data_IF_625455592013
#
_entry.id   IF_625455592013
#
_cell.length_a   1.000
_cell.length_b   1.000
_cell.length_c   1.000
_cell.angle_alpha   90.00
_cell.angle_beta   90.00
_cell.angle_gamma   90.00
#
_symmetry.space_group_name_H-M   'P 1'
#
loop_
_entity.id
_entity.type
_entity.pdbx_description
1 polymer ?
#
# COMPACT_ATOMS: atom_id res chain seq x y z
N UNK A 1 37.45 -22.10 -12.97
CA UNK A 1 37.11 -21.79 -14.57
C UNK A 1 38.32 -22.96 -15.49
N UNK A 2 37.39 -23.70 -16.15
CA UNK A 2 38.24 -24.40 -16.77
C UNK A 2 38.70 -23.65 -18.40
N UNK A 3 39.76 -24.13 -19.47
CA UNK A 3 40.60 -23.75 -20.21
C UNK A 3 38.88 -23.58 -21.50
N UNK A 4 38.35 -24.83 -21.15
CA UNK A 4 37.26 -24.42 -22.30
C UNK A 4 36.31 -23.74 -22.16
N UNK A 5 36.15 -23.12 -20.83
CA UNK A 5 35.00 -22.06 -20.28
C UNK A 5 35.47 -20.51 -20.98
N UNK A 6 36.46 -20.83 -21.11
CA UNK A 6 37.43 -19.41 -21.33
C UNK A 6 37.48 -19.13 -22.73
N UNK A 7 37.54 -19.77 -23.32
CA UNK A 7 37.35 -20.36 -24.74
C UNK A 7 36.53 -20.30 -25.61
N UNK A 8 35.30 -20.74 -25.14
CA UNK A 8 33.59 -20.79 -25.24
C UNK A 8 33.09 -19.44 -24.88
N UNK A 9 33.55 -18.54 -23.57
CA UNK A 9 32.67 -17.33 -23.72
C UNK A 9 33.59 -16.38 -24.96
N UNK A 10 34.93 -16.77 -24.85
CA UNK A 10 35.52 -15.52 -26.21
C UNK A 10 35.01 -15.90 -27.28
N UNK A 11 34.27 -16.92 -28.05
CA UNK A 11 34.03 -17.12 -29.33
C UNK A 11 32.48 -16.85 -29.18
N UNK A 12 31.92 -17.18 -28.13
CA UNK A 12 30.58 -16.33 -28.41
C UNK A 12 29.87 -14.91 -27.93
N UNK A 13 31.01 -13.96 -28.01
CA UNK A 13 30.96 -12.64 -27.67
C UNK A 13 31.47 -12.05 -29.22
N UNK A 14 32.29 -12.94 -29.57
CA UNK A 14 32.54 -12.47 -30.64
C UNK A 14 31.41 -12.65 -31.97
N UNK A 15 30.90 -13.67 -32.00
CA UNK A 15 30.28 -14.41 -32.94
C UNK A 15 28.82 -14.74 -32.31
N UNK A 16 27.98 -13.47 -31.35
CA UNK A 16 26.71 -14.17 -31.43
C UNK A 16 25.37 -14.67 -32.05
N UNK A 17 25.61 -14.06 -33.10
CA UNK A 17 24.26 -14.37 -34.16
C UNK A 17 24.85 -15.51 -34.98
N UNK A 18 26.18 -16.24 -35.03
CA UNK A 18 26.34 -17.57 -35.52
C UNK A 18 26.34 -18.71 -34.46
N UNK A 19 26.16 -18.19 -33.12
CA UNK A 19 25.79 -19.36 -32.08
C UNK A 19 24.09 -19.39 -31.93
N UNK A 20 23.71 -18.19 -32.11
CA UNK A 20 22.07 -18.14 -32.33
C UNK A 20 21.61 -18.77 -33.35
N UNK A 21 22.61 -19.32 -34.31
CA UNK A 21 21.94 -20.09 -35.70
C UNK A 21 21.93 -21.45 -34.85
N UNK A 22 23.01 -22.01 -33.96
CA UNK A 22 22.69 -23.26 -33.57
C UNK A 22 21.05 -23.60 -33.22
N UNK A 23 20.24 -22.83 -31.79
CA UNK A 23 18.76 -23.04 -32.04
C UNK A 23 18.24 -22.74 -32.95
N UNK A 24 18.25 -21.43 -33.62
CA UNK A 24 17.12 -21.19 -34.29
C UNK A 24 17.67 -20.72 -35.58
N UNK A 25 17.91 -21.88 -36.81
CA UNK A 25 18.28 -21.94 -37.78
C UNK A 25 17.57 -20.76 -38.81
N UNK A 26 16.06 -20.16 -39.04
CA UNK A 26 15.48 -19.35 -39.22
C UNK A 26 15.47 -18.04 -38.81
N UNK A 27 16.56 -17.55 -38.28
CA UNK A 27 16.38 -16.25 -37.23
C UNK A 27 16.96 -15.01 -38.21
N UNK A 28 15.79 -14.42 -37.77
CA UNK A 28 16.29 -12.63 -38.93
C UNK A 28 16.30 -11.57 -38.33
N UNK A 29 17.39 -10.78 -37.75
CA UNK A 29 16.83 -9.83 -36.96
C UNK A 29 18.25 -9.52 -36.35
N UNK A 30 17.69 -8.23 -35.41
CA UNK A 30 19.00 -7.84 -34.73
C UNK A 30 19.73 -8.38 -33.62
N UNK A 31 20.78 -8.64 -32.85
CA UNK A 31 21.74 -9.38 -31.75
C UNK A 31 21.90 -8.50 -31.15
N UNK A 32 21.86 -8.26 -29.92
CA UNK A 32 22.85 -7.54 -29.12
C UNK A 32 23.21 -8.62 -27.72
N UNK A 33 24.31 -8.06 -26.96
CA UNK A 33 25.19 -8.77 -25.71
C UNK A 33 24.08 -7.81 -24.84
N UNK A 34 23.34 -9.05 -24.28
CA UNK A 34 22.76 -8.31 -22.92
C UNK A 34 24.05 -8.25 -21.50
N UNK A 35 23.49 -7.31 -20.69
CA UNK A 35 24.32 -7.70 -19.24
C UNK A 35 24.55 -9.24 -18.57
N UNK A 36 25.55 -9.81 -18.03
CA UNK A 36 25.48 -11.06 -17.45
C UNK A 36 25.23 -11.10 -16.22
N UNK A 37 25.02 -9.68 -15.22
CA UNK A 37 24.74 -9.55 -14.34
C UNK A 37 22.80 -9.52 -14.33
N UNK A 38 22.78 -10.35 -13.53
CA UNK A 38 21.28 -10.11 -13.11
C UNK A 38 20.95 -9.36 -11.83
N UNK A 39 20.35 -8.90 -11.50
CA UNK A 39 19.78 -7.74 -10.24
C UNK A 39 19.46 -8.92 -9.17
N UNK A 40 20.01 -9.28 -8.37
CA UNK A 40 19.18 -10.20 -7.66
C UNK A 40 18.75 -9.42 -6.81
N UNK A 41 17.36 -8.89 -6.64
CA UNK A 41 16.15 -8.25 -5.53
C UNK A 41 15.96 -9.26 -4.70
N UNK A 42 16.67 -9.92 -3.37
CA UNK A 42 16.10 -10.31 -2.45
C UNK A 42 14.77 -10.02 -2.11
N UNK A 43 13.33 -10.79 -2.45
CA UNK A 43 11.90 -10.18 -1.25
C UNK A 43 12.34 -11.53 -0.29
N UNK A 44 11.81 -11.08 0.97
CA UNK A 44 11.16 -12.03 2.01
C UNK A 44 9.80 -12.31 1.23
N UNK A 45 9.71 -13.95 0.89
CA UNK A 45 8.77 -14.56 0.96
C UNK A 45 7.65 -14.81 2.13
N UNK A 46 6.13 -14.71 2.72
CA UNK A 46 5.13 -14.04 3.31
C UNK A 46 5.52 -15.45 4.29
N UNK A 47 5.52 -17.00 4.45
CA UNK A 47 5.85 -18.18 5.19
C UNK A 47 6.22 -19.19 4.59
N UNK A 48 7.84 -19.45 5.33
CA UNK A 48 8.20 -20.73 4.62
C UNK A 48 8.42 -21.69 5.84
N UNK A 49 7.56 -23.06 5.85
CA UNK A 49 7.84 -24.16 6.48
C UNK A 49 9.09 -25.15 5.87
N UNK A 50 9.69 -25.79 6.62
CA UNK A 50 10.68 -26.99 6.41
C UNK A 50 9.70 -28.03 7.13
N UNK A 51 9.37 -29.38 6.17
CA UNK A 51 8.41 -30.13 6.26
C UNK A 51 9.13 -31.41 5.91
N UNK A 52 9.18 -32.34 7.08
CA UNK A 52 9.60 -33.34 6.96
C UNK A 52 8.66 -35.02 7.41
N UNK A 53 8.30 -35.57 6.59
CA UNK A 53 7.36 -36.47 6.89
C UNK A 53 7.98 -37.95 7.21
N UNK A 54 6.99 -38.69 7.74
CA UNK A 54 7.04 -40.03 8.57
C UNK A 54 7.98 -41.15 7.58
N UNK A 55 7.75 -40.52 6.17
CA UNK A 55 7.95 -41.72 4.77
C UNK A 55 9.98 -41.25 4.68
N UNK A 56 9.87 -40.08 5.20
CA UNK A 56 11.41 -39.39 5.22
C UNK A 56 11.50 -38.17 4.29
N UNK A 57 10.82 -37.96 3.19
CA UNK A 57 10.82 -36.83 2.58
C UNK A 57 10.83 -36.09 2.87
N UNK A 58 11.72 -34.68 2.60
CA UNK A 58 12.43 -33.40 3.02
C UNK A 58 12.02 -32.59 2.26
N UNK A 59 11.32 -31.31 2.47
CA UNK A 59 10.66 -30.17 1.34
C UNK A 59 10.31 -28.70 1.91
N UNK A 60 10.50 -27.62 1.36
CA UNK A 60 10.07 -26.41 1.86
C UNK A 60 8.65 -26.04 1.56
N UNK A 61 7.27 -25.75 2.10
CA UNK A 61 6.58 -25.28 1.60
C UNK A 61 6.58 -23.55 1.39
N UNK A 62 6.34 -22.81 0.35
CA UNK A 62 6.59 -21.32 0.36
C UNK A 62 5.18 -21.15 0.19
N UNK A 63 4.86 -19.99 1.20
CA UNK A 63 3.51 -19.29 1.01
C UNK A 63 3.71 -17.94 0.87
N UNK A 64 2.80 -17.24 -0.76
CA UNK A 64 2.42 -16.39 -0.96
C UNK A 64 1.48 -15.88 -0.84
N UNK A 65 0.99 -14.81 0.42
CA UNK A 65 -0.29 -14.35 0.49
C UNK A 65 -0.39 -13.18 -0.35
N UNK A 66 -1.54 -12.96 -0.94
CA UNK A 66 -2.02 -12.18 -2.38
C UNK A 66 -3.24 -11.54 -1.39
N UNK A 67 -3.91 -9.99 -1.14
CA UNK A 67 -5.19 -9.84 -1.47
C UNK A 67 -5.64 -10.18 -2.18
N UNK A 68 -5.54 -9.87 -3.78
CA UNK A 68 -5.58 -10.07 -4.79
C UNK A 68 -5.24 -10.83 -5.83
N UNK A 69 -5.74 -11.46 -6.55
CA UNK A 69 -5.07 -12.01 -8.43
C UNK A 69 -4.06 -10.59 -8.80
N UNK A 70 -3.03 -10.99 -9.09
CA UNK A 70 -2.20 -9.92 -9.82
C UNK A 70 -1.45 -10.36 -11.02
N UNK A 71 -1.53 -10.09 -12.16
CA UNK A 71 -0.17 -10.32 -12.95
C UNK A 71 1.07 -10.61 -12.84
N UNK A 72 1.67 -10.37 -12.24
CA UNK A 72 3.24 -10.40 -11.96
C UNK A 72 3.17 -11.92 -10.78
N UNK A 73 2.01 -12.49 -9.98
CA UNK A 73 2.23 -13.55 -9.23
C UNK A 73 2.78 -14.59 -9.11
N UNK A 74 2.39 -15.02 -9.96
CA UNK A 74 3.08 -16.46 -10.95
C UNK A 74 4.38 -15.98 -10.94
N UNK A 75 5.26 -15.02 -11.74
CA UNK A 75 6.56 -15.19 -11.77
C UNK A 75 7.25 -14.45 -10.67
N UNK A 76 6.65 -13.87 -9.41
CA UNK A 76 7.19 -14.15 -7.97
C UNK A 76 7.84 -15.46 -7.94
N UNK A 77 6.41 -15.89 -7.33
CA UNK A 77 6.12 -16.83 -6.64
C UNK A 77 7.35 -18.35 -7.14
N UNK A 78 7.91 -18.07 -8.48
CA UNK A 78 8.33 -18.97 -9.58
C UNK A 78 9.91 -18.64 -9.42
N UNK A 79 10.24 -17.36 -9.29
CA UNK A 79 11.24 -16.54 -8.86
C UNK A 79 11.54 -17.29 -7.21
N UNK A 80 10.78 -16.71 -6.37
CA UNK A 80 11.13 -17.35 -4.72
C UNK A 80 11.34 -18.44 -5.13
N UNK A 81 10.43 -19.95 -5.62
CA UNK A 81 10.79 -21.09 -5.80
C UNK A 81 12.24 -21.12 -6.54
N UNK A 82 12.56 -20.77 -7.23
CA UNK A 82 14.33 -20.98 -7.35
C UNK A 82 15.01 -20.44 -6.86
N UNK A 83 15.00 -19.26 -6.01
CA UNK A 83 15.47 -18.93 -5.22
C UNK A 83 15.65 -19.72 -3.90
N UNK A 84 14.91 -20.40 -3.28
CA UNK A 84 15.06 -21.49 -2.20
C UNK A 84 15.57 -22.74 -2.46
N UNK A 85 15.07 -22.97 -3.65
CA UNK A 85 15.79 -24.42 -4.46
C UNK A 85 16.96 -24.47 -4.85
N UNK A 86 17.51 -23.32 -5.11
CA UNK A 86 19.08 -23.22 -5.17
C UNK A 86 19.88 -24.41 -6.51
N UNK A 87 21.17 -24.18 -5.84
CA UNK A 87 21.98 -25.24 -6.56
C UNK A 87 22.10 -26.28 -6.42
N UNK A 88 21.76 -26.35 -4.64
CA UNK A 88 22.03 -27.89 -3.90
C UNK A 88 20.84 -27.65 -2.61
N UNK A 89 19.82 -27.14 -2.82
CA UNK A 89 18.93 -26.74 -1.87
C UNK A 89 17.89 -27.59 -2.12
N UNK A 90 16.68 -27.39 -1.02
CA UNK A 90 15.81 -28.28 -0.64
C UNK A 90 14.53 -28.40 -1.92
N UNK A 91 14.00 -29.85 -2.13
CA UNK A 91 12.84 -29.94 -2.91
C UNK A 91 11.46 -28.69 -2.01
N UNK A 92 10.98 -27.49 -2.98
CA UNK A 92 10.03 -26.56 -2.70
C UNK A 92 8.72 -27.00 -3.28
N UNK A 93 7.74 -27.16 -2.42
CA UNK A 93 6.45 -26.74 -2.67
C UNK A 93 5.91 -25.39 -2.51
N UNK A 94 5.34 -24.66 -4.15
CA UNK A 94 5.21 -23.32 -3.82
C UNK A 94 3.57 -23.28 -3.63
N UNK A 95 2.98 -22.54 -2.41
CA UNK A 95 1.38 -22.27 -2.64
C UNK A 95 1.67 -20.65 -2.49
N UNK A 96 0.22 -20.43 -3.29
CA UNK A 96 -0.14 -19.03 -3.62
C UNK A 96 -1.35 -18.72 -3.03
N UNK A 97 -1.59 -18.01 -2.50
CA UNK A 97 -2.96 -18.20 -2.04
C UNK A 97 -3.74 -16.64 -2.35
N UNK A 98 -4.65 -16.11 -2.50
CA UNK A 98 -5.52 -15.64 -2.50
C UNK A 98 -6.47 -15.41 -2.02
N UNK A 99 -6.51 -13.80 -0.96
CA UNK A 99 -7.61 -13.77 0.28
C UNK A 99 -8.93 -13.05 -0.49
N UNK A 100 -9.06 -12.41 -1.59
CA UNK A 100 -10.24 -12.49 -2.34
C UNK A 100 -10.45 -12.25 -3.56
N UNK A 101 -11.16 -12.46 -4.40
CA UNK A 101 -11.54 -12.18 -6.00
C UNK A 101 -12.22 -11.51 -6.13
N UNK A 102 -12.95 -10.19 -5.26
CA UNK A 102 -13.15 -9.12 -5.25
C UNK A 102 -12.54 -8.35 -6.55
N UNK A 103 -12.78 -7.71 -7.87
CA UNK A 103 -12.23 -6.61 -8.48
C UNK A 103 -11.20 -7.43 -9.45
N UNK A 104 -11.10 -8.45 -8.99
CA UNK A 104 -9.98 -9.43 -10.46
C UNK A 104 -10.80 -9.96 -11.47
N UNK A 105 -10.71 -10.06 -12.83
CA UNK A 105 -11.36 -10.89 -14.02
C UNK A 105 -10.27 -11.81 -14.03
N UNK A 106 -9.73 -12.20 -13.44
CA UNK A 106 -8.21 -12.80 -13.87
C UNK A 106 -8.03 -13.53 -12.59
N UNK A 107 -8.27 -14.85 -12.45
CA UNK A 107 -7.31 -16.01 -11.62
C UNK A 107 -6.42 -16.76 -12.19
N UNK A 108 -5.00 -16.67 -12.53
CA UNK A 108 -3.91 -17.25 -13.16
C UNK A 108 -3.72 -17.82 -11.89
N UNK A 109 -3.78 -19.80 -12.11
CA UNK A 109 -3.25 -20.93 -11.66
C UNK A 109 -1.76 -20.96 -12.10
N UNK A 110 -1.68 -20.91 -13.23
CA UNK A 110 -0.02 -21.57 -13.85
C UNK A 110 0.45 -20.64 -14.53
N UNK A 111 1.89 -21.09 -14.73
CA UNK A 111 2.77 -20.07 -15.87
C UNK A 111 3.12 -20.45 -16.93
N UNK A 112 2.81 -20.07 -17.91
CA UNK A 112 3.84 -21.12 -18.87
C UNK A 112 4.38 -19.52 -19.51
N UNK A 113 5.72 -19.84 -19.63
CA UNK A 113 6.35 -18.70 -20.85
C UNK A 113 6.92 -20.09 -22.02
N UNK A 114 6.51 -18.95 -22.91
CA UNK A 114 6.22 -19.90 -24.45
C UNK A 114 7.89 -18.54 -25.04
N UNK A 115 8.53 -19.10 -25.77
CA UNK A 115 9.20 -18.41 -27.01
C UNK A 115 9.76 -18.92 -28.40
N UNK A 116 9.19 -18.25 -29.37
CA UNK A 116 9.33 -18.56 -30.95
C UNK A 116 8.02 -20.38 -30.96
N UNK A 117 7.17 -20.37 -29.73
CA UNK A 117 6.25 -21.86 -30.25
C UNK A 117 6.79 -22.33 -29.06
N UNK A 118 7.45 -22.56 -28.53
CA UNK A 118 8.26 -23.48 -27.57
C UNK A 118 7.87 -23.45 -26.00
N UNK A 119 7.17 -23.81 -25.11
CA UNK A 119 7.19 -23.42 -23.71
C UNK A 119 8.57 -24.25 -23.28
N UNK A 120 8.99 -22.91 -22.67
CA UNK A 120 10.36 -22.77 -21.72
C UNK A 120 10.38 -22.88 -20.75
N UNK A 121 8.91 -22.76 -20.02
CA UNK A 121 8.82 -22.68 -18.36
C UNK A 121 7.22 -23.00 -18.34
N UNK A 122 7.10 -23.88 -17.26
CA UNK A 122 6.00 -24.48 -17.03
C UNK A 122 6.29 -24.73 -15.57
N UNK A 123 5.34 -23.61 -14.82
CA UNK A 123 5.12 -23.17 -13.47
C UNK A 123 4.24 -23.58 -13.22
N UNK A 124 3.67 -24.40 -12.12
CA UNK A 124 2.27 -24.57 -11.10
C UNK A 124 2.27 -25.00 -10.19
N UNK A 125 1.92 -23.72 -9.27
CA UNK A 125 1.94 -24.06 -7.86
C UNK A 125 0.43 -24.33 -7.30
N UNK A 126 0.49 -24.63 -5.66
CA UNK A 126 -0.85 -24.99 -5.12
C UNK A 126 -1.75 -23.43 -5.06
N UNK A 127 -2.81 -23.41 -5.71
CA UNK A 127 -3.21 -22.32 -5.47
C UNK A 127 -4.37 -22.22 -4.59
N UNK A 128 -4.22 -21.69 -3.49
CA UNK A 128 -5.50 -21.55 -2.58
C UNK A 128 -6.64 -20.27 -2.67
N UNK A 129 -7.82 -20.34 -3.23
CA UNK A 129 -8.44 -19.33 -3.18
C UNK A 129 -9.41 -19.49 -2.04
N UNK A 130 -9.03 -18.12 -1.08
CA UNK A 130 -9.84 -18.19 -0.07
C UNK A 130 -11.52 -18.35 -0.05
N UNK A 131 -12.23 -18.03 -1.30
CA UNK A 131 -13.36 -17.55 -1.22
C UNK A 131 -14.07 -18.67 -1.45
N UNK A 132 -13.52 -19.73 -1.72
CA UNK A 132 -14.26 -20.93 -2.45
C UNK A 132 -13.49 -22.60 -1.12
N UNK A 133 -13.29 -21.49 -0.21
CA UNK A 133 -13.28 -22.43 1.28
C UNK A 133 -14.90 -22.55 1.55
N UNK A 134 -15.33 -23.81 2.24
CA UNK A 134 -16.47 -23.51 2.54
C UNK A 134 -16.66 -22.58 4.20
N UNK A 135 -17.43 -21.64 4.07
CA UNK A 135 -17.54 -21.61 5.47
C UNK A 135 -18.09 -22.63 6.86
N UNK A 136 -18.94 -22.79 6.59
CA UNK A 136 -19.17 -24.22 6.99
C UNK A 136 -18.38 -25.45 7.80
N UNK A 137 -17.02 -25.98 7.11
CA UNK A 137 -16.16 -26.40 7.28
C UNK A 137 -15.11 -25.97 7.90
N UNK A 138 -14.88 -24.74 7.75
CA UNK A 138 -14.55 -23.37 8.59
C UNK A 138 -14.27 -23.43 10.06
N UNK A 139 -15.76 -23.30 10.08
CA UNK A 139 -16.42 -23.27 11.16
C UNK A 139 -16.21 -24.33 12.28
N UNK A 140 -16.67 -25.67 11.33
CA UNK A 140 -16.95 -26.91 11.77
C UNK A 140 -15.99 -27.87 12.66
N UNK A 141 -15.07 -28.08 11.24
CA UNK A 141 -14.15 -28.75 11.32
C UNK A 141 -12.60 -28.32 10.76
N UNK A 142 -12.31 -27.17 10.34
CA UNK A 142 -11.20 -27.08 10.02
C UNK A 142 -10.65 -26.19 11.69
N UNK A 143 -9.29 -26.65 11.60
CA UNK A 143 -8.24 -26.46 12.65
C UNK A 143 -8.64 -24.71 13.10
N UNK A 144 -8.80 -24.61 14.70
CA UNK A 144 -8.64 -23.37 15.15
C UNK A 144 -8.21 -22.03 14.15
N UNK A 145 -6.85 -22.38 14.06
CA UNK A 145 -5.93 -21.26 12.97
C UNK A 145 -6.12 -20.85 12.01
N UNK A 146 -7.34 -21.46 11.13
CA UNK A 146 -7.56 -21.35 10.06
C UNK A 146 -9.09 -20.06 9.95
N UNK A 147 -9.75 -20.08 11.19
CA UNK A 147 -11.08 -19.20 11.69
C UNK A 147 -10.72 -18.15 11.14
N UNK A 148 -9.95 -17.20 11.16
CA UNK A 148 -9.40 -15.40 10.38
C UNK A 148 -10.09 -15.61 8.94
N UNK A 149 -9.82 -17.10 8.25
CA UNK A 149 -10.55 -16.31 7.18
C UNK A 149 -11.90 -17.03 7.02
N UNK A 150 -12.69 -16.74 7.57
CA UNK A 150 -14.30 -17.12 7.43
C UNK A 150 -14.89 -15.95 6.47
N UNK A 151 -14.60 -14.62 7.10
CA UNK A 151 -15.02 -13.70 6.36
C UNK A 151 -14.92 -13.73 5.22
N UNK A 152 -13.94 -13.85 4.54
CA UNK A 152 -13.25 -14.35 3.31
C UNK A 152 -13.65 -15.42 2.35
N UNK A 153 -14.02 -16.62 2.95
CA UNK A 153 -14.46 -17.79 2.47
C UNK A 153 -16.32 -17.94 1.91
N UNK A 154 -16.62 -18.78 0.96
CA UNK A 154 -17.69 -18.89 0.04
C UNK A 154 -18.54 -17.51 0.64
N UNK A 155 -18.90 -16.75 -0.63
CA UNK A 155 -19.48 -15.54 -0.44
C UNK A 155 -21.20 -15.79 -0.76
N UNK A 156 -21.41 -16.69 -0.62
CA UNK A 156 -23.12 -16.97 -1.20
C UNK A 156 -23.84 -17.09 -0.37
N UNK A 157 -23.20 -17.42 1.13
CA UNK A 157 -24.11 -16.42 2.51
C UNK A 157 -23.69 -15.63 2.86
N UNK A 158 -24.78 -14.71 3.95
CA UNK A 158 -23.88 -13.83 4.99
C UNK A 158 -23.13 -14.21 5.84
N UNK A 159 -21.95 -13.25 6.00
CA UNK A 159 -20.83 -13.90 6.59
C UNK A 159 -21.21 -13.37 8.10
N UNK A 160 -21.85 -12.35 8.53
CA UNK A 160 -22.27 -11.67 9.60
C UNK A 160 -22.90 -12.25 10.31
N UNK A 161 -24.09 -13.37 10.39
CA UNK A 161 -23.99 -14.67 11.31
C UNK A 161 -22.97 -15.32 11.93
N UNK A 162 -22.59 -16.02 10.82
CA UNK A 162 -21.47 -17.24 11.31
C UNK A 162 -20.33 -16.22 12.26
N UNK A 163 -20.27 -14.71 12.24
CA UNK A 163 -19.01 -14.42 13.01
C UNK A 163 -19.20 -14.48 14.47
N UNK A 164 -20.34 -14.32 14.78
CA UNK A 164 -20.90 -14.70 16.21
C UNK A 164 -20.40 -16.38 16.62
N UNK A 165 -21.04 -17.62 15.84
CA UNK A 165 -20.48 -18.55 16.26
C UNK A 165 -18.88 -19.09 16.26
N UNK A 166 -18.09 -18.36 15.12
CA UNK A 166 -16.91 -18.18 15.18
C UNK A 166 -15.92 -17.68 16.75
N UNK A 167 -16.37 -16.69 17.08
CA UNK A 167 -16.27 -16.25 18.36
C UNK A 167 -16.08 -16.52 19.86
N UNK A 168 -17.29 -17.80 19.52
CA UNK A 168 -17.79 -18.52 20.82
C UNK A 168 -16.95 -19.49 20.76
N UNK A 169 -16.14 -20.30 19.04
CA UNK A 169 -15.87 -21.16 19.16
C UNK A 169 -14.39 -20.74 20.00
N UNK A 170 -13.84 -19.66 19.17
CA UNK A 170 -12.43 -19.26 19.36
C UNK A 170 -12.10 -19.20 21.26
N UNK A 171 -13.26 -18.35 21.67
CA UNK A 171 -13.10 -18.69 23.35
C UNK A 171 -13.41 -19.67 23.71
N UNK A 172 -13.67 -20.67 23.15
CA UNK A 172 -13.85 -22.49 23.79
C UNK A 172 -12.53 -23.19 23.41
N UNK A 173 -12.12 -23.10 22.41
CA UNK A 173 -11.00 -23.75 21.80
C UNK A 173 -9.78 -23.20 22.21
N UNK A 174 -9.72 -22.10 22.56
CA UNK A 174 -7.83 -20.98 22.93
C UNK A 174 -8.17 -20.99 24.17
N UNK A 175 -7.38 -21.42 25.14
CA UNK A 175 -7.69 -20.24 26.71
C UNK A 175 -6.93 -19.18 26.73
N UNK A 176 -5.76 -19.12 26.07
CA UNK A 176 -5.15 -17.95 26.15
C UNK A 176 -5.37 -16.43 25.89
N UNK A 177 -5.93 -15.80 26.35
CA UNK A 177 -6.37 -14.11 25.70
C UNK A 177 -6.07 -13.65 25.29
N UNK A 178 -4.46 -13.32 25.00
CA UNK A 178 -3.95 -12.90 23.86
C UNK A 178 -3.85 -13.56 22.34
N UNK A 179 -3.32 -14.73 22.56
CA UNK A 179 -4.01 -15.55 21.17
C UNK A 179 -5.41 -15.47 20.62
N UNK A 180 -6.80 -15.10 21.87
CA UNK A 180 -7.67 -15.47 21.01
C UNK A 180 -7.79 -13.69 20.63
N UNK A 181 -6.97 -12.69 21.02
CA UNK A 181 -7.20 -10.90 20.86
C UNK A 181 -6.24 -11.47 19.03
N UNK A 182 -5.26 -11.91 18.99
CA UNK A 182 -4.85 -12.09 17.99
C UNK A 182 -5.22 -12.68 16.47
N UNK A 183 -6.56 -13.75 17.07
CA UNK A 183 -7.22 -14.15 16.29
C UNK A 183 -8.16 -13.04 15.77
N UNK A 184 -9.04 -12.57 16.64
CA UNK A 184 -9.66 -11.60 16.75
C UNK A 184 -9.49 -10.47 15.60
N UNK A 185 -8.29 -9.64 16.08
CA UNK A 185 -7.07 -8.98 15.22
C UNK A 185 -7.18 -9.46 13.59
N UNK A 186 -6.81 -10.29 13.72
CA UNK A 186 -6.76 -11.07 12.27
C UNK A 186 -7.41 -11.34 11.38
N UNK A 187 -8.92 -11.81 12.02
CA UNK A 187 -10.26 -11.80 11.02
C UNK A 187 -10.78 -10.08 10.76
N UNK A 188 -10.39 -9.41 11.89
CA UNK A 188 -10.81 -8.08 11.59
C UNK A 188 -9.98 -7.03 9.85
N UNK A 189 -8.78 -7.77 10.48
CA UNK A 189 -8.31 -7.23 9.00
C UNK A 189 -8.20 -7.58 7.87
N UNK A 190 -8.50 -9.12 7.77
CA UNK A 190 -8.93 -10.19 6.57
C UNK A 190 -10.18 -9.81 6.19
N UNK A 191 -11.04 -9.74 7.28
CA UNK A 191 -12.66 -9.72 6.62
C UNK A 191 -13.07 -7.90 6.50
N UNK A 192 -11.81 -7.02 6.47
CA UNK A 192 -11.92 -5.99 5.58
C UNK A 192 -11.78 -5.77 4.60
N UNK A 193 -11.49 -6.88 3.71
CA UNK A 193 -11.12 -6.71 2.97
C UNK A 193 -12.34 -7.04 1.88
N UNK A 194 -13.63 -7.21 2.46
CA UNK A 194 -15.03 -7.63 2.00
C UNK A 194 -16.08 -7.10 2.73
N UNK A 195 -15.71 -7.32 3.82
CA UNK A 195 -17.08 -6.39 5.34
C UNK A 195 -16.55 -5.00 5.40
N UNK A 196 -17.69 -3.98 5.44
CA UNK A 196 -17.76 -2.58 5.95
C UNK A 196 -16.86 -2.75 7.59
N UNK A 197 -15.91 -2.12 8.07
CA UNK A 197 -15.51 -2.26 8.71
C UNK A 197 -16.00 -1.72 10.37
N UNK A 198 -17.20 -1.01 10.27
CA UNK A 198 -17.94 -0.71 10.91
C UNK A 198 -18.88 -1.76 11.70
N UNK A 199 -19.38 -2.49 11.01
CA UNK A 199 -20.05 -3.80 10.62
C UNK A 199 -19.13 -4.79 11.41
N UNK A 200 -17.73 -4.65 11.20
CA UNK A 200 -16.71 -5.32 11.83
C UNK A 200 -16.59 -5.08 13.65
N UNK A 201 -16.46 -3.85 13.70
CA UNK A 201 -15.79 -3.56 14.90
C UNK A 201 -17.09 -3.63 15.87
N UNK A 202 -18.43 -4.11 15.25
CA UNK A 202 -19.60 -3.81 16.42
C UNK A 202 -19.46 -5.21 16.99
N UNK A 203 -18.95 -6.42 15.83
CA UNK A 203 -19.14 -7.92 16.14
C UNK A 203 -18.24 -8.37 16.61
N UNK A 204 -17.06 -7.72 16.68
CA UNK A 204 -15.72 -8.28 17.17
C UNK A 204 -15.49 -7.55 18.27
N UNK A 205 -15.74 -6.50 18.70
CA UNK A 205 -15.46 -5.92 20.13
C UNK A 205 -14.31 -5.32 20.08
N UNK A 206 -13.65 -4.08 19.83
CA UNK A 206 -12.49 -3.59 20.24
C UNK A 206 -11.41 -4.11 21.27
N UNK A 207 -12.43 -4.10 22.78
CA UNK A 207 -11.75 -3.97 23.76
C UNK A 207 -11.20 -5.64 24.11
N UNK A 208 -11.58 -6.60 23.17
CA UNK A 208 -11.51 -7.84 23.27
C UNK A 208 -9.85 -8.55 21.93
N UNK A 209 -10.07 -7.06 21.30
CA UNK A 209 -8.51 -7.04 20.51
C UNK A 209 -7.38 -6.10 21.15
N UNK A 210 -7.45 -5.58 22.35
CA UNK A 210 -6.33 -4.54 23.15
C UNK A 210 -5.15 -5.12 23.39
N UNK A 211 -5.34 -6.57 23.81
CA UNK A 211 -4.15 -7.83 24.17
C UNK A 211 -3.29 -7.40 22.70
N UNK A 212 -3.94 -7.45 22.12
CA UNK A 212 -3.37 -7.96 20.52
C UNK A 212 -1.94 -6.93 20.46
N UNK A 213 -0.66 -7.74 19.94
CA UNK A 213 0.05 -7.04 19.44
C UNK A 213 0.05 -6.61 17.93
N UNK A 214 -0.63 -7.69 17.33
CA UNK A 214 -1.10 -6.80 15.85
C UNK A 214 -1.83 -5.79 16.36
N UNK A 215 -2.91 -5.25 17.20
CA UNK A 215 -3.29 -4.66 17.03
C UNK A 215 -2.65 -3.01 17.59
N UNK A 216 -1.99 -3.30 18.47
CA UNK A 216 -1.27 -2.26 18.91
C UNK A 216 -0.07 -1.77 18.00
N UNK A 217 0.35 -2.46 17.18
CA UNK A 217 1.17 -2.31 15.52
C UNK A 217 0.09 -1.15 14.59
N UNK A 218 -0.44 -1.69 14.77
CA UNK A 218 -1.48 -0.94 13.78
C UNK A 218 -2.51 0.20 13.81
N UNK A 219 -2.35 0.14 15.58
CA UNK A 219 -2.85 1.68 16.31
C UNK A 219 -1.70 2.45 16.28
N UNK A 220 -0.36 1.83 16.20
CA UNK A 220 0.40 2.88 16.49
C UNK A 220 0.89 3.72 15.03
N UNK A 221 0.79 2.79 14.17
CA UNK A 221 0.77 3.44 12.50
C UNK A 221 -0.22 4.00 12.33
N UNK A 222 -1.13 4.48 12.79
CA UNK A 222 -2.43 5.01 12.97
C UNK A 222 -2.15 6.51 13.82
N UNK A 223 -1.62 6.52 14.80
CA UNK A 223 -1.23 7.34 15.73
C UNK A 223 0.00 8.09 15.07
N UNK A 224 0.89 7.45 14.69
CA UNK A 224 2.21 7.97 14.19
C UNK A 224 1.45 8.79 12.67
N UNK A 225 0.38 8.62 11.46
CA UNK A 225 0.03 9.02 10.73
C UNK A 225 -0.48 10.55 10.79
N UNK A 226 -1.61 9.87 12.02
CA UNK A 226 -2.59 11.41 12.56
C UNK A 226 -1.76 12.38 13.46
N UNK A 227 -0.45 12.16 13.75
CA UNK A 227 0.24 12.85 14.23
C UNK A 227 0.92 13.66 12.91
N UNK A 228 1.80 13.18 12.01
CA UNK A 228 2.42 13.75 10.66
C UNK A 228 1.12 14.78 10.07
N UNK A 229 0.02 14.07 9.92
CA UNK A 229 -1.18 14.73 8.97
C UNK A 229 -1.57 16.18 9.77
N UNK A 230 -1.16 16.20 11.32
CA UNK A 230 -1.77 17.32 11.89
C UNK A 230 -0.42 18.47 11.71
N UNK A 231 0.74 17.31 11.95
CA UNK A 231 1.74 18.56 12.31
C UNK A 231 1.94 19.33 10.60
N UNK A 232 1.58 18.56 9.37
CA UNK A 232 1.19 19.39 8.29
C UNK A 232 0.56 20.11 8.32
N UNK A 233 -0.95 19.95 8.63
CA UNK A 233 -2.27 20.78 8.53
C UNK A 233 -1.79 22.26 9.30
N UNK A 234 -1.31 22.05 10.93
CA UNK A 234 -0.74 23.07 11.69
C UNK A 234 0.34 24.01 10.87
N UNK A 235 0.91 23.75 10.34
CA UNK A 235 2.45 24.31 9.82
C UNK A 235 1.86 25.02 8.74
N UNK A 236 0.92 24.06 7.58
CA UNK A 236 0.48 25.26 6.72
C UNK A 236 -0.35 26.06 7.14
N UNK A 237 -1.30 25.91 7.91
CA UNK A 237 -1.99 26.98 8.59
C UNK A 237 -1.35 28.03 9.23
N UNK A 238 -0.50 27.79 9.92
CA UNK A 238 0.83 28.57 10.42
C UNK A 238 1.03 29.65 9.72
N UNK A 239 1.75 29.15 8.57
CA UNK A 239 2.51 29.72 7.63
C UNK A 239 1.25 30.80 6.86
N UNK A 240 0.43 30.06 6.32
CA UNK A 240 -0.83 30.80 5.78
C UNK A 240 -1.35 32.08 6.97
N UNK A 241 -1.47 32.47 8.13
CA UNK A 241 -1.84 33.12 8.96
C UNK A 241 -0.63 34.25 9.32
N UNK A 242 0.80 33.59 9.25
CA UNK A 242 1.75 34.32 9.36
C UNK A 242 2.00 35.00 8.32
N UNK A 243 1.68 35.15 7.10
CA UNK A 243 1.85 35.70 5.62
C UNK A 243 0.77 36.56 5.61
N UNK A 244 -0.72 36.66 6.51
CA UNK A 244 -2.02 37.52 6.47
C UNK A 244 -1.46 38.33 7.24
N UNK A 245 -0.49 37.87 8.63
CA UNK A 245 -0.18 38.75 9.55
C UNK A 245 0.53 39.73 8.73
N UNK A 246 1.76 39.31 7.86
CA UNK A 246 2.85 39.72 7.74
C UNK A 246 2.36 41.25 6.48
N UNK A 247 1.38 40.44 5.95
CA UNK A 247 0.89 41.34 4.77
C UNK A 247 -0.44 42.80 5.44
N UNK A 248 -0.50 42.31 6.39
CA UNK A 248 -1.35 43.25 7.57
C UNK A 248 -0.59 44.65 7.47
N UNK A 249 0.55 44.43 8.32
CA UNK A 249 1.70 44.60 9.30
C UNK A 249 2.02 45.78 7.68
N UNK A 250 2.42 45.08 6.95
CA UNK A 250 3.61 45.88 5.98
C UNK A 250 2.35 46.61 5.15
N UNK A 251 1.40 46.61 4.97
CA UNK A 251 0.33 47.96 4.61
C UNK A 251 0.22 48.80 5.82
N UNK A 252 0.38 48.64 7.11
CA UNK A 252 0.24 49.80 8.07
C UNK A 252 1.62 50.43 8.74
N UNK A 253 2.37 50.15 8.01
CA UNK A 253 4.53 50.06 7.87
C UNK A 253 4.10 51.05 6.43
N UNK A 254 3.77 50.84 5.60
CA UNK A 254 3.81 51.82 4.68
C UNK A 254 2.65 53.00 4.28
N UNK A 255 1.86 52.90 5.07
CA UNK A 255 0.74 53.91 5.28
C UNK A 255 1.43 54.84 6.06
N UNK A 256 2.21 54.54 7.93
CA UNK A 256 2.79 55.39 8.30
C UNK A 256 4.33 56.07 7.88
N UNK A 257 5.10 55.34 6.88
CA UNK A 257 6.34 55.48 6.95
C UNK A 257 5.91 56.88 5.58
N UNK A 258 4.91 56.85 4.30
CA UNK A 258 4.73 57.15 3.95
C UNK A 258 3.98 58.71 4.01
N UNK A 259 2.96 58.47 4.75
CA UNK A 259 1.95 59.32 5.04
C UNK A 259 2.31 59.78 6.44
N UNK A 260 3.11 59.03 7.39
CA UNK A 260 2.92 59.50 9.28
C UNK A 260 2.02 59.30 9.68
N UNK A 261 0.97 59.61 9.80
CA UNK A 261 -0.40 59.18 10.50
C UNK A 261 -1.33 58.41 9.91
N UNK A 262 -2.38 57.40 9.87
CA UNK A 262 -3.23 56.79 9.07
C UNK A 262 -4.65 56.59 10.74
N UNK A 263 -5.83 56.88 10.57
CA UNK A 263 -7.06 56.50 11.49
C UNK A 263 -6.67 54.90 11.84
N UNK A 264 -6.96 55.02 13.16
CA UNK A 264 -6.86 53.50 14.00
C UNK A 264 -7.96 52.71 13.45
N UNK A 265 -9.14 52.86 13.03
CA UNK A 265 -10.26 52.22 12.14
C UNK A 265 -9.47 50.96 11.08
N UNK A 266 -8.18 51.43 10.95
CA UNK A 266 -7.89 50.72 9.55
C UNK A 266 -7.30 49.46 10.08
N UNK A 267 -6.49 49.25 10.97
CA UNK A 267 -5.97 48.07 11.77
C UNK A 267 -7.69 47.22 11.57
N UNK A 268 -8.93 47.45 12.18
CA UNK A 268 -9.75 46.69 12.38
C UNK A 268 -10.34 46.06 10.97
N UNK A 269 -10.20 47.35 10.28
CA UNK A 269 -10.42 46.68 8.73
C UNK A 269 -9.90 45.65 7.46
N UNK A 270 -8.70 45.88 8.05
CA UNK A 270 -7.17 45.02 7.55
C UNK A 270 -7.84 43.27 8.06
N UNK A 271 -8.32 43.14 9.83
CA UNK A 271 -8.26 42.58 10.63
C UNK A 271 -9.82 41.39 9.76
N UNK A 272 -10.36 42.50 9.31
CA UNK A 272 -11.80 41.51 8.31
C UNK A 272 -11.47 40.99 7.30
N UNK A 273 -10.50 41.02 6.72
CA UNK A 273 -9.92 40.23 5.58
C UNK A 273 -9.26 39.25 5.77
N UNK A 274 -9.42 37.87 5.32
CA UNK A 274 -9.14 36.74 6.15
C UNK A 274 -8.53 36.15 5.28
N UNK A 275 -8.62 36.05 3.51
CA UNK A 275 -8.40 35.86 2.34
C UNK A 275 -7.26 36.24 2.16
N UNK A 276 -5.78 35.53 1.99
CA UNK A 276 -4.81 35.88 1.99
C UNK A 276 -4.32 36.32 0.54
N UNK A 277 -4.55 36.27 -0.36
CA UNK A 277 -4.55 36.34 -1.74
C UNK A 277 -5.51 37.66 -1.98
N UNK A 278 -6.47 38.30 -1.38
CA UNK A 278 -7.44 39.27 -1.25
C UNK A 278 -6.02 40.39 -0.63
N UNK A 279 -5.70 40.09 0.20
CA UNK A 279 -4.73 41.07 1.28
C UNK A 279 -3.18 40.84 0.63
N UNK A 280 -2.72 40.32 -0.40
CA UNK A 280 -1.63 40.82 -1.33
C UNK A 280 -1.92 41.22 -2.22
N UNK A 281 -3.42 41.36 -3.07
CA UNK A 281 -3.78 42.59 -3.60
C UNK A 281 -4.16 43.27 -3.58
N UNK A 282 -4.95 43.77 -2.03
CA UNK A 282 -5.01 45.00 -1.39
C UNK A 282 -3.96 45.58 -1.09
N UNK A 283 -2.64 44.74 -0.90
CA UNK A 283 -1.26 45.24 -0.26
C UNK A 283 -0.76 46.10 -1.94
N UNK A 284 -0.60 45.39 -2.61
CA UNK A 284 -0.57 45.94 -4.16
C UNK A 284 -1.15 47.38 -4.31
N UNK A 285 -2.43 47.29 -4.65
CA UNK A 285 -3.12 48.44 -4.69
C UNK A 285 -2.84 49.85 -3.73
N UNK A 286 -2.81 49.46 -2.31
CA UNK A 286 -2.70 50.30 -1.50
C UNK A 286 -0.99 51.17 -2.03
N UNK A 287 -0.18 49.99 -2.62
CA UNK A 287 1.47 50.69 -2.48
C UNK A 287 1.14 51.54 -3.61
N UNK A 288 0.64 51.35 -4.52
CA UNK A 288 0.44 52.47 -5.74
C UNK A 288 -0.50 53.62 -5.70
N UNK A 289 -0.75 53.53 -4.33
CA UNK A 289 -1.64 55.07 -4.40
C UNK A 289 -0.68 56.57 -3.79
N UNK A 290 -1.09 57.50 -4.76
CA UNK A 290 -0.39 58.76 -4.71
C UNK A 290 -0.67 59.49 -3.40
N UNK A 291 -1.90 59.61 -2.75
CA UNK A 291 -2.55 59.98 -1.46
C UNK A 291 -2.89 58.86 -0.46
N UNK A 292 -2.99 59.58 1.10
CA UNK A 292 -3.55 59.19 2.05
C UNK A 292 -5.39 58.43 1.58
N UNK A 293 -6.05 59.54 0.59
CA UNK A 293 -7.75 59.32 0.60
C UNK A 293 -7.43 58.13 -0.61
N UNK A 294 -6.85 58.23 -1.39
CA UNK A 294 -6.66 57.02 -2.25
C UNK A 294 -6.43 55.73 -1.48
N UNK A 295 -5.65 55.58 -0.83
CA UNK A 295 -5.12 54.11 -0.03
C UNK A 295 -6.14 54.17 0.90
N UNK A 296 -7.01 55.13 1.85
CA UNK A 296 -7.61 54.58 2.98
C UNK A 296 -9.31 53.95 1.99
N UNK A 297 -9.27 54.74 0.56
CA UNK A 297 -10.47 53.92 -0.16
C UNK A 297 -10.30 53.21 -0.60
N UNK A 298 -9.42 52.38 -1.13
CA UNK A 298 -9.02 50.99 -1.63
C UNK A 298 -8.85 49.92 -0.68
N UNK A 299 -8.91 50.78 1.16
CA UNK A 299 -8.44 49.56 2.12
C UNK A 299 -10.53 49.16 2.64
N UNK A 300 -11.31 50.43 2.26
CA UNK A 300 -12.55 50.52 2.47
C UNK A 300 -13.17 49.74 1.74
N UNK A 301 -13.06 50.03 0.49
CA UNK A 301 -13.53 48.94 -0.65
C UNK A 301 -13.10 47.55 -0.66
N UNK A 302 -12.18 46.95 -0.07
CA UNK A 302 -11.49 45.68 0.11
C UNK A 302 -12.41 45.53 1.34
N UNK A 303 -12.24 45.82 2.35
CA UNK A 303 -13.36 45.65 3.58
C UNK A 303 -14.33 45.88 3.52
N UNK A 304 -15.66 46.54 2.70
CA UNK A 304 -16.81 46.47 2.33
C UNK A 304 -17.39 45.13 1.24
N UNK A 305 -16.51 44.76 1.14
CA UNK A 305 -16.76 43.80 -0.53
C UNK A 305 -17.37 42.15 0.27
N UNK A 306 -17.37 41.93 1.25
CA UNK A 306 -17.26 40.76 2.19
C UNK A 306 -18.63 40.19 2.27
N UNK A 307 -19.50 40.64 1.52
CA UNK A 307 -21.13 40.55 1.76
C UNK A 307 -21.34 40.18 0.50
N UNK A 308 -20.99 39.82 -0.71
CA UNK A 308 -21.74 39.53 -1.66
C UNK A 308 -21.20 38.75 -3.14
N UNK A 309 -20.73 37.35 -2.37
CA UNK A 309 -21.18 36.53 -3.90
C UNK A 309 -21.50 35.16 -3.58
N UNK A 310 -23.45 34.97 -3.62
CA UNK A 310 -24.15 34.31 -3.74
C UNK A 310 -23.39 32.75 -4.79
#
# INVERSE_FOLDING_TARGET
>A
MGKYDIALKTVTSLFPRDYLGLVFSDFAGEVHQADKEVPVQSHATDFVLEVREESGEEYLVLWEFKSRPEGRTMRQALRDSVLFHGEEGPAVYPVVVYLTGRGSSLVVEDYVLEVRGRQVIRFTPHVVKVWEISRRWLLYEAPIGLLPLLPLADYEREAGELIGEALARIREEIADSRIQAEMLTGMFILGGLVLEPQFLLRKLEVTKMEESASYQYILGLGEERGIQKGIEKGIEKGIEKGEERATRTAILEFLEARYGEYPGSIKAALDTITDLERLKRLRREVFKALTLQEALGVIASAAGGAGGEE
#
